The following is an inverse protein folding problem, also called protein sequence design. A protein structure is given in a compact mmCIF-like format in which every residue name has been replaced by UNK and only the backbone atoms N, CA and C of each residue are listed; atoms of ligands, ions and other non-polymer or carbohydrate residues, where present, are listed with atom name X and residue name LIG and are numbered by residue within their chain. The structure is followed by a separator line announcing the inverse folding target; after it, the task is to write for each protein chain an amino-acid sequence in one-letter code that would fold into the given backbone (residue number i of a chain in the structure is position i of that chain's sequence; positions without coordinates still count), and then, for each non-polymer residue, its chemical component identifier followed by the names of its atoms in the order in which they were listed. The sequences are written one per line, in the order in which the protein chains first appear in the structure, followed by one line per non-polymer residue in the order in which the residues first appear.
data_IF_460846978750
#
_entry.id   IF_460846978750
#
_cell.length_a   1.000
_cell.length_b   1.000
_cell.length_c   1.000
_cell.angle_alpha   90.00
_cell.angle_beta   90.00
_cell.angle_gamma   90.00
#
_symmetry.space_group_name_H-M   'P 1'
#
loop_
_entity.id
_entity.type
_entity.pdbx_description
1 polymer ?
#
# COMPACT_ATOMS: atom_id res chain seq x y z
N UNK A 1 11.53 8.60 1.63
CA UNK A 1 11.84 7.54 2.86
C UNK A 1 11.11 7.32 4.09
N UNK A 2 10.66 5.92 3.83
CA UNK A 2 9.42 4.57 4.78
C UNK A 2 10.54 4.52 6.20
N UNK A 3 10.33 5.25 7.22
CA UNK A 3 10.50 5.13 8.44
C UNK A 3 9.55 4.56 9.41
N UNK A 4 9.79 3.17 9.98
CA UNK A 4 8.87 2.51 10.84
C UNK A 4 9.37 2.61 12.33
N UNK A 5 8.39 3.03 13.13
CA UNK A 5 8.58 3.47 14.53
C UNK A 5 8.46 2.55 15.16
N UNK A 6 9.76 2.12 16.14
CA UNK A 6 9.10 1.07 17.43
C UNK A 6 10.92 0.44 17.41
N UNK A 7 11.33 -0.36 16.44
CA UNK A 7 12.47 -0.65 16.71
C UNK A 7 13.28 -0.28 15.16
N UNK A 8 14.59 -0.19 15.47
CA UNK A 8 15.38 -0.07 14.47
C UNK A 8 15.00 -1.20 13.23
N UNK A 9 14.82 -0.15 11.93
CA UNK A 9 14.88 -1.19 10.84
C UNK A 9 15.24 -2.14 10.72
N UNK A 10 15.44 -3.00 10.91
CA UNK A 10 16.69 -3.81 10.73
C UNK A 10 16.87 -4.45 9.59
N UNK A 11 16.74 -3.92 8.09
CA UNK A 11 16.82 -4.23 6.49
C UNK A 11 15.82 -4.78 6.29
N UNK A 12 15.56 -4.46 4.80
CA UNK A 12 14.30 -5.23 4.10
C UNK A 12 14.12 -7.05 4.61
N UNK A 13 14.81 -7.36 5.72
CA UNK A 13 14.42 -9.02 5.57
C UNK A 13 13.79 -9.04 6.26
N UNK A 14 12.90 -8.36 7.38
CA UNK A 14 11.60 -9.05 7.91
C UNK A 14 10.38 -9.06 6.94
N UNK A 15 10.23 -10.69 6.99
CA UNK A 15 8.94 -10.44 6.03
C UNK A 15 8.00 -10.11 6.03
N UNK A 16 7.22 -9.49 7.07
CA UNK A 16 6.25 -8.30 7.00
C UNK A 16 6.60 -7.07 6.36
N UNK A 17 7.49 -6.60 6.73
CA UNK A 17 8.03 -4.94 6.26
C UNK A 17 8.47 -5.23 4.39
N UNK A 18 8.68 -7.05 3.95
CA UNK A 18 8.83 -7.22 2.92
C UNK A 18 7.48 -6.79 2.17
N UNK A 19 6.71 -7.71 2.76
CA UNK A 19 4.81 -7.91 2.35
C UNK A 19 5.06 -6.33 2.19
N UNK A 20 4.94 -5.45 2.86
CA UNK A 20 4.22 -4.08 2.98
C UNK A 20 4.60 -3.22 1.44
N UNK A 21 6.39 -3.65 1.58
CA UNK A 21 7.22 -3.26 0.55
C UNK A 21 6.21 -3.84 -0.87
N UNK A 22 6.37 -4.77 -0.82
CA UNK A 22 5.93 -5.12 -2.18
C UNK A 22 4.41 -4.79 -3.07
N UNK A 23 3.82 -4.77 -1.42
CA UNK A 23 2.01 -4.68 -1.38
C UNK A 23 2.23 -3.00 -2.06
N UNK A 24 2.76 -2.34 -1.52
CA UNK A 24 2.85 -0.43 -2.00
C UNK A 24 3.78 -0.54 -3.39
N UNK A 25 4.57 -0.61 -3.71
CA UNK A 25 5.49 -0.61 -4.76
C UNK A 25 5.47 -1.76 -6.13
N UNK A 26 5.14 -2.26 -5.86
CA UNK A 26 4.21 -3.19 -7.24
C UNK A 26 3.06 -2.51 -7.37
N UNK A 27 3.01 -2.50 -8.81
CA UNK A 27 1.35 -1.96 -9.78
C UNK A 27 0.84 -3.02 -9.56
N UNK A 28 -0.78 -2.31 -9.07
CA UNK A 28 -1.98 -3.31 -9.23
C UNK A 28 -2.15 -2.16 -10.28
N UNK A 29 -2.95 -3.47 -10.66
CA UNK A 29 -4.18 -2.92 -12.28
C UNK A 29 -4.99 -1.49 -11.89
N UNK A 30 -5.03 -0.87 -13.16
CA UNK A 30 -6.05 0.05 -12.49
C UNK A 30 -7.30 -0.07 -12.92
N UNK A 31 -8.47 0.09 -11.42
CA UNK A 31 -9.93 0.03 -11.76
C UNK A 31 -10.77 0.64 -12.84
N UNK A 32 -11.74 0.14 -13.31
CA UNK A 32 -12.63 0.57 -14.47
C UNK A 32 -12.79 1.97 -14.94
N UNK A 33 -12.86 2.90 -13.27
CA UNK A 33 -13.36 4.19 -13.32
C UNK A 33 -12.17 5.37 -13.17
N UNK A 34 -10.59 4.63 -12.95
CA UNK A 34 -9.49 5.48 -12.48
C UNK A 34 -9.15 5.63 -14.54
N UNK A 35 -9.07 7.51 -14.45
CA UNK A 35 -8.72 7.93 -15.51
C UNK A 35 -7.24 7.10 -15.91
N UNK A 36 -6.94 6.62 -16.92
CA UNK A 36 -5.54 6.21 -17.27
C UNK A 36 -5.40 5.80 -18.74
N UNK A 37 -4.83 6.27 -19.46
CA UNK A 37 -4.46 5.46 -21.06
C UNK A 37 -3.67 4.45 -20.79
N UNK A 38 -2.56 4.13 -19.83
CA UNK A 38 -1.70 3.05 -19.38
C UNK A 38 -1.83 2.72 -18.01
N UNK A 39 -3.05 1.50 -18.25
CA UNK A 39 -2.83 0.91 -17.17
C UNK A 39 -2.07 -0.40 -17.06
N UNK A 40 -0.80 -0.05 -15.75
CA UNK A 40 0.14 -0.60 -15.21
C UNK A 40 -0.32 -1.78 -15.08
N UNK A 41 0.51 -2.92 -14.10
CA UNK A 41 -0.26 -4.21 -13.60
C UNK A 41 1.17 -5.24 -13.07
N UNK A 42 0.82 -6.06 -12.49
CA UNK A 42 1.51 -6.87 -11.97
C UNK A 42 0.91 -8.16 -12.89
N UNK A 43 1.99 -8.93 -13.75
CA UNK A 43 2.06 -10.29 -14.34
C UNK A 43 0.92 -11.63 -13.80
N UNK A 44 1.52 -11.38 -11.91
CA UNK A 44 1.09 -12.51 -10.98
C UNK A 44 -0.80 -12.58 -11.29
N UNK A 45 -1.06 -11.43 -11.63
CA UNK A 45 -2.32 -11.25 -11.11
C UNK A 45 -2.99 -11.59 -12.38
N UNK A 46 -2.58 -12.43 -13.41
CA UNK A 46 -3.48 -12.68 -14.97
C UNK A 46 -4.14 -14.00 -14.28
N UNK A 47 -3.74 -14.46 -13.49
CA UNK A 47 -4.05 -16.35 -13.08
C UNK A 47 -4.47 -16.53 -11.80
N UNK A 48 -5.26 -15.96 -10.87
CA UNK A 48 -5.03 -15.77 -9.34
C UNK A 48 -6.02 -17.20 -8.80
N UNK A 49 -5.75 -17.22 -8.40
CA UNK A 49 -6.29 -19.20 -7.50
C UNK A 49 -7.45 -18.60 -6.58
N UNK A 50 -7.70 -17.02 -6.02
CA UNK A 50 -9.10 -16.54 -5.55
C UNK A 50 -9.33 -15.37 -6.26
N UNK A 51 -10.33 -15.82 -6.49
CA UNK A 51 -10.87 -14.20 -7.41
C UNK A 51 -10.62 -12.53 -7.14
N UNK A 52 -9.80 -11.77 -7.59
CA UNK A 52 -9.36 -10.41 -7.45
C UNK A 52 -8.51 -10.73 -6.59
N UNK A 53 -7.91 -11.56 -6.45
CA UNK A 53 -6.56 -11.26 -5.51
C UNK A 53 -5.41 -11.21 -6.66
N UNK A 54 -5.07 -9.22 -6.15
CA UNK A 54 -4.56 -8.63 -6.76
C UNK A 54 -3.26 -7.97 -6.02
N UNK A 55 -2.14 -7.95 -6.10
CA UNK A 55 -1.02 -7.52 -5.24
C UNK A 55 -0.62 -6.46 -5.98
N UNK A 56 -0.41 -5.09 -5.19
CA UNK A 56 0.32 -3.74 -5.56
C UNK A 56 -0.58 -2.77 -5.14
N UNK A 57 -0.14 -1.45 -5.41
CA UNK A 57 -0.72 -0.46 -5.37
C UNK A 57 -1.44 0.45 -6.37
N UNK A 58 -2.43 1.07 -6.15
CA UNK A 58 -2.67 2.44 -7.86
C UNK A 58 -1.73 3.61 -7.60
N UNK A 59 -0.81 3.61 -7.02
CA UNK A 59 -0.29 4.62 -6.09
C UNK A 59 0.40 5.47 -7.44
N UNK A 60 0.70 4.62 -8.41
CA UNK A 60 1.60 5.37 -9.70
C UNK A 60 -0.10 6.33 -10.84
N UNK A 61 -0.95 6.24 -9.99
CA UNK A 61 -1.69 7.00 -11.16
C UNK A 61 -1.92 8.48 -10.19
N UNK A 62 -0.83 8.62 -9.31
CA UNK A 62 -1.12 10.01 -8.48
C UNK A 62 -0.07 10.68 -8.88
N UNK A 63 1.36 9.92 -9.78
CA UNK A 63 2.42 10.46 -10.19
C UNK A 63 1.87 11.84 -10.99
N UNK A 64 2.75 12.98 -10.73
CA UNK A 64 3.05 14.21 -11.41
C UNK A 64 1.52 15.08 -10.91
N UNK A 65 0.91 14.54 -9.97
CA UNK A 65 -0.60 15.01 -9.22
C UNK A 65 -0.40 16.18 -8.49
N UNK A 66 -1.00 17.39 -8.78
CA UNK A 66 -0.89 18.85 -7.32
C UNK A 66 -1.38 18.31 -5.89
N UNK A 67 -0.46 18.11 -5.02
CA UNK A 67 -0.44 18.04 -3.74
C UNK A 67 -1.68 18.78 -2.59
N UNK A 68 -2.70 18.25 -3.31
CA UNK A 68 -4.41 18.55 -2.84
C UNK A 68 -4.87 17.48 -1.55
N UNK A 69 -5.72 18.04 -0.61
CA UNK A 69 -6.58 17.12 0.14
C UNK A 69 -6.73 15.89 -0.12
N UNK A 70 -7.50 15.98 -1.29
CA UNK A 70 -8.07 15.16 -2.37
C UNK A 70 -6.80 13.73 -3.11
N UNK A 71 -5.76 14.50 -3.30
CA UNK A 71 -4.72 13.31 -3.57
C UNK A 71 -4.18 12.67 -2.41
N UNK A 72 -4.29 13.41 -1.47
CA UNK A 72 -3.85 12.95 -0.04
C UNK A 72 -5.18 11.49 0.44
N UNK A 73 -6.60 12.34 -0.22
CA UNK A 73 -6.90 10.92 0.28
C UNK A 73 -7.01 9.85 -0.74
N UNK A 74 -6.66 9.61 -1.99
CA UNK A 74 -6.68 9.27 -3.38
C UNK A 74 -5.51 7.79 -2.52
N UNK A 75 -3.96 8.42 -2.26
CA UNK A 75 -2.90 7.99 -1.65
C UNK A 75 -3.39 7.05 -0.62
N UNK A 76 -4.43 7.84 0.40
CA UNK A 76 -4.89 6.62 1.46
C UNK A 76 -5.22 5.59 0.85
N UNK A 77 -6.33 5.73 0.26
CA UNK A 77 -7.39 4.70 -0.46
C UNK A 77 -6.73 3.53 -0.84
N UNK A 78 -5.81 3.99 -2.31
CA UNK A 78 -4.43 3.32 -2.71
C UNK A 78 -3.89 2.31 -1.89
N UNK A 79 -3.33 2.75 -0.79
CA UNK A 79 -2.47 2.04 0.27
C UNK A 79 -3.53 1.19 1.38
N UNK A 80 -4.30 1.22 1.13
CA UNK A 80 -5.53 0.79 1.87
C UNK A 80 -5.76 -0.56 1.47
N UNK A 81 -6.27 -0.21 -0.26
CA UNK A 81 -6.56 -1.62 -0.50
C UNK A 81 -5.13 -2.17 -1.43
N UNK A 82 -4.17 -1.68 -1.13
CA UNK A 82 -2.87 -2.61 -1.55
C UNK A 82 -2.73 -3.21 -0.07
N UNK A 83 -3.19 -3.30 1.03
CA UNK A 83 -2.80 -3.64 2.50
C UNK A 83 -3.56 -4.87 3.00
N UNK A 84 -5.03 -4.70 2.28
CA UNK A 84 -6.39 -5.49 2.50
C UNK A 84 -6.21 -6.66 2.90
N UNK A 85 -5.30 -7.66 1.43
CA UNK A 85 -4.87 -8.74 1.92
C UNK A 85 -4.39 -9.14 3.26
N UNK A 86 -3.45 -8.65 3.82
CA UNK A 86 -3.01 -8.86 5.26
C UNK A 86 -4.04 -8.75 6.04
N UNK A 87 -5.40 -8.15 6.26
CA UNK A 87 -6.21 -8.83 7.55
C UNK A 87 -7.05 -9.52 6.82
N UNK A 88 -7.06 -9.98 5.93
CA UNK A 88 -8.51 -10.98 4.97
C UNK A 88 -7.23 -12.54 5.32
N UNK A 89 -6.14 -12.63 5.00
CA UNK A 89 -5.32 -13.64 5.70
C UNK A 89 -4.66 -13.59 7.16
N UNK A 90 -5.25 -12.59 7.55
CA UNK A 90 -4.92 -12.81 9.43
C UNK A 90 -3.45 -12.22 9.79
N UNK A 91 -2.85 -11.93 8.79
CA UNK A 91 -1.75 -11.89 9.18
C UNK A 91 -1.38 -10.00 10.23
N UNK A 92 -2.18 -9.35 10.22
CA UNK A 92 -2.83 -7.98 10.46
C UNK A 92 -3.85 -8.09 10.98
N UNK A 93 -4.17 -7.87 12.14
CA UNK A 93 -5.38 -7.07 13.23
C UNK A 93 -6.12 -5.97 12.23
N UNK A 94 -5.14 -4.77 12.63
CA UNK A 94 -5.52 -3.97 12.53
C UNK A 94 -4.69 -2.69 11.43
N UNK A 95 -4.88 -1.87 10.55
CA UNK A 95 -4.09 -1.14 9.85
C UNK A 95 -4.49 0.42 9.99
N UNK A 96 -3.88 1.05 10.54
CA UNK A 96 -3.93 2.96 10.55
C UNK A 96 -3.05 3.32 9.69
N UNK A 97 -3.64 4.17 8.99
CA UNK A 97 -2.79 4.98 7.62
C UNK A 97 -3.10 6.29 7.87
N UNK A 98 -1.82 6.82 7.95
CA UNK A 98 -2.20 9.00 7.90
C UNK A 98 -1.34 9.37 6.93
N UNK A 99 -1.98 9.95 5.86
CA UNK A 99 -1.33 10.46 4.72
C UNK A 99 -1.31 11.85 4.81
N UNK A 100 -0.34 12.67 5.11
CA UNK A 100 -0.28 13.61 5.33
C UNK A 100 0.55 14.75 4.25
N UNK A 101 0.17 15.93 3.97
CA UNK A 101 1.49 16.58 3.20
C UNK A 101 2.47 17.23 4.07
N UNK A 102 3.69 17.00 3.81
CA UNK A 102 4.99 17.48 3.82
C UNK A 102 5.80 18.27 3.38
N UNK A 103 5.73 19.66 3.99
CA UNK A 103 6.28 20.79 3.17
C UNK A 103 5.70 20.91 1.71
N UNK A 104 6.12 21.38 0.63
CA UNK A 104 5.42 21.90 -0.28
C UNK A 104 5.25 21.04 -1.78
N UNK A 105 6.23 19.90 -1.21
CA UNK A 105 6.21 18.72 -2.75
C UNK A 105 5.92 17.36 -2.66
N UNK A 106 5.65 16.76 -1.20
CA UNK A 106 5.68 16.09 -1.05
C UNK A 106 4.46 15.35 -0.23
N UNK A 107 3.86 14.05 -0.55
CA UNK A 107 2.84 13.46 0.70
C UNK A 107 3.75 12.49 1.70
N UNK A 108 3.44 11.90 2.43
CA UNK A 108 4.14 11.34 3.49
C UNK A 108 3.05 10.20 4.08
N UNK A 109 2.96 9.22 3.97
CA UNK A 109 2.73 7.92 4.59
C UNK A 109 3.07 7.40 5.95
N UNK A 110 2.51 7.52 6.93
CA UNK A 110 2.65 6.76 8.26
C UNK A 110 1.91 5.68 8.66
N UNK A 111 2.16 4.18 8.42
CA UNK A 111 1.43 3.29 8.39
C UNK A 111 2.10 2.47 9.96
N UNK A 112 0.36 2.27 11.05
CA UNK A 112 0.45 1.28 11.76
C UNK A 112 -0.25 0.13 11.46
N UNK A 113 0.34 -0.98 11.83
CA UNK A 113 0.53 -2.18 11.29
C UNK A 113 -0.18 -2.97 12.90
N UNK A 114 -0.98 -3.72 13.49
CA UNK A 114 -1.11 -4.29 14.56
C UNK A 114 -1.38 -5.49 14.00
N UNK A 115 -0.23 -6.56 14.48
CA UNK A 115 -0.14 -8.01 14.21
C UNK A 115 -1.37 -8.74 15.39
N UNK A 116 -1.66 -10.51 14.55
CA UNK A 116 -2.09 -11.00 15.47
C UNK A 116 -0.90 -11.54 16.17
N UNK A 117 -0.92 -11.76 17.47
CA UNK A 117 -0.47 -12.50 18.56
C UNK A 117 -0.87 -14.04 18.07
N UNK A 118 -0.64 -14.95 17.62
CA UNK A 118 -1.21 -16.58 18.10
C UNK A 118 -0.51 -16.32 19.57
N UNK A 119 -1.16 -16.80 20.28
CA UNK A 119 -1.14 -17.49 21.44
C UNK A 119 -0.32 -19.00 21.73
N UNK A 120 1.22 -18.77 22.38
CA UNK A 120 1.68 -19.90 22.17
C UNK A 120 1.23 -21.03 23.25
#
# INVERSE_FOLDING_TARGET
MMRVHGHPAETVSDPLTRAVIISLFTWRRAEPDDDTDIPMGWWGDTWPTVADDRIGSRLYLLRRSRLTAQTAHKARDHIAQALQWMREDGIVDRTDIAVTRSGLDTLTATLTLTVLRVPV
#
